data_IF_267572093935
#
_entry.id   IF_267572093935
#
_cell.length_a   1.000
_cell.length_b   1.000
_cell.length_c   1.000
_cell.angle_alpha   90.00
_cell.angle_beta   90.00
_cell.angle_gamma   90.00
#
_symmetry.space_group_name_H-M   'P 1'
#
loop_
_entity.id
_entity.type
_entity.pdbx_description
1 polymer ?
#
# COMPACT_ATOMS: atom_id res chain seq x y z
N UNK A 1 -12.08 15.15 -0.28
CA UNK A 1 -11.40 14.57 0.31
C UNK A 1 -10.50 13.61 -0.47
N UNK A 2 -11.10 12.83 -1.45
CA UNK A 2 -9.64 12.26 -2.97
C UNK A 2 -8.94 13.58 -3.88
N UNK A 3 -9.25 14.37 -3.82
CA UNK A 3 -8.72 15.69 -4.72
C UNK A 3 -7.82 16.09 -3.07
N UNK A 4 -8.43 16.32 -2.43
CA UNK A 4 -6.99 16.44 -1.44
C UNK A 4 -5.77 15.34 -1.31
N UNK A 5 -6.38 14.41 -0.85
CA UNK A 5 -5.56 13.21 -0.81
C UNK A 5 -4.81 13.17 -2.02
N UNK A 6 -5.21 13.58 -3.27
CA UNK A 6 -4.10 13.34 -4.80
C UNK A 6 -2.92 13.91 -4.68
N UNK A 7 -3.82 15.64 -4.28
CA UNK A 7 -2.44 16.69 -4.12
C UNK A 7 -1.46 16.07 -3.61
N UNK A 8 -1.20 16.05 -2.12
CA UNK A 8 -0.25 14.82 -1.41
C UNK A 8 0.37 13.35 -2.40
N UNK A 9 -0.99 12.87 -2.40
CA UNK A 9 -0.28 11.52 -3.36
C UNK A 9 0.82 11.64 -4.57
N UNK A 10 0.31 11.99 -5.47
CA UNK A 10 1.03 12.13 -6.85
C UNK A 10 2.58 12.63 -6.42
N UNK A 11 3.16 13.62 -6.04
CA UNK A 11 4.61 13.95 -5.81
C UNK A 11 5.09 13.13 -4.96
N UNK A 12 4.29 13.13 -3.95
CA UNK A 12 5.11 11.71 -3.11
C UNK A 12 5.27 10.84 -3.89
N UNK A 13 4.35 9.73 -4.01
CA UNK A 13 4.58 8.51 -4.64
C UNK A 13 5.70 8.53 -5.67
N UNK A 14 5.33 9.77 -6.84
CA UNK A 14 6.63 9.87 -7.87
C UNK A 14 8.03 10.14 -7.43
N UNK A 15 8.40 11.27 -6.09
CA UNK A 15 9.48 11.45 -5.68
C UNK A 15 9.68 10.18 -4.81
N UNK A 16 8.74 9.04 -4.23
CA UNK A 16 9.27 7.63 -3.65
C UNK A 16 9.80 6.44 -4.37
N UNK A 17 9.04 6.99 -5.69
CA UNK A 17 9.62 6.13 -6.67
C UNK A 17 10.93 6.25 -7.43
N UNK A 18 11.31 7.70 -7.43
CA UNK A 18 12.92 7.90 -7.43
C UNK A 18 13.99 7.76 -6.43
N UNK A 19 13.53 7.91 -5.41
CA UNK A 19 14.20 7.76 -4.12
C UNK A 19 14.60 6.53 -3.89
N UNK A 20 13.67 5.29 -4.53
CA UNK A 20 13.93 4.07 -4.28
C UNK A 20 14.68 3.92 -5.01
N UNK A 21 14.77 4.14 -6.15
CA UNK A 21 15.77 3.84 -7.59
C UNK A 21 17.36 4.06 -7.09
N UNK A 22 17.13 4.80 -5.83
CA UNK A 22 18.45 5.31 -5.47
C UNK A 22 19.25 4.87 -3.89
N UNK A 23 18.14 4.05 -3.38
CA UNK A 23 18.44 3.46 -2.19
C UNK A 23 19.17 2.59 -1.52
N UNK A 24 20.07 1.84 -1.08
CA UNK A 24 20.59 0.80 -1.13
C UNK A 24 19.91 -0.54 -1.25
N UNK A 25 19.78 -2.09 -1.62
CA UNK A 25 18.50 -2.94 -1.99
C UNK A 25 18.20 -3.51 -0.49
N UNK A 26 19.21 -3.57 0.39
CA UNK A 26 19.12 -3.41 2.17
C UNK A 26 18.35 -2.84 2.53
N UNK A 27 18.69 -1.52 2.51
CA UNK A 27 17.06 -0.04 3.24
C UNK A 27 16.23 -0.48 2.25
N UNK A 28 15.93 -0.81 1.16
CA UNK A 28 14.43 -0.97 0.66
C UNK A 28 13.77 -2.13 1.12
N UNK A 29 14.60 -3.59 1.61
CA UNK A 29 13.90 -4.75 1.67
C UNK A 29 13.73 -4.53 3.14
N UNK A 30 14.80 -4.32 4.35
CA UNK A 30 14.48 -3.65 5.35
C UNK A 30 13.13 -2.80 5.75
N UNK A 31 13.15 -1.71 4.76
CA UNK A 31 11.73 -0.77 4.63
C UNK A 31 10.83 -1.85 4.37
N UNK A 32 10.64 -2.93 3.46
CA UNK A 32 9.59 -3.52 2.79
C UNK A 32 9.29 -4.25 4.06
N UNK A 33 10.20 -5.27 4.61
CA UNK A 33 10.24 -6.18 5.66
C UNK A 33 9.08 -5.41 6.80
N UNK A 34 10.16 -4.39 7.24
CA UNK A 34 9.08 -3.38 8.52
C UNK A 34 7.60 -3.16 8.58
N UNK A 35 7.78 -2.29 7.04
CA UNK A 35 6.44 -2.29 6.81
C UNK A 35 5.13 -3.41 6.67
N UNK A 36 5.73 -4.72 6.31
CA UNK A 36 4.61 -5.83 5.66
C UNK A 36 4.60 -6.56 6.84
N UNK A 37 5.74 -6.79 7.42
CA UNK A 37 5.38 -7.13 9.55
C UNK A 37 4.32 -6.10 10.32
N UNK A 38 4.38 -4.93 9.97
CA UNK A 38 3.37 -4.07 10.88
C UNK A 38 2.14 -4.02 10.52
N UNK A 39 2.10 -4.43 9.13
CA UNK A 39 0.79 -4.25 8.34
C UNK A 39 0.20 -5.74 8.68
N UNK A 40 1.16 -7.04 8.99
CA UNK A 40 0.64 -8.07 9.14
C UNK A 40 0.19 -8.32 10.55
N UNK A 41 0.94 -7.61 12.16
CA UNK A 41 0.62 -7.26 12.99
C UNK A 41 -0.39 -6.83 13.22
N UNK A 42 -0.98 -5.13 12.33
CA UNK A 42 -2.35 -4.37 12.61
C UNK A 42 -3.29 -5.69 12.38
N UNK A 43 -3.25 -6.18 11.00
CA UNK A 43 -4.66 -6.98 11.03
C UNK A 43 -4.91 -7.79 11.94
N UNK A 44 -4.50 -8.91 12.50
CA UNK A 44 -4.45 -9.49 14.06
C UNK A 44 -5.07 -8.98 14.94
N UNK A 45 -5.14 -7.08 14.73
CA UNK A 45 -5.48 -6.32 16.10
C UNK A 45 -7.23 -6.13 15.48
N UNK A 46 -7.66 -6.39 17.04
CA UNK A 46 -9.28 -5.74 16.59
C UNK A 46 -9.25 -4.75 16.04
N UNK A 47 -10.63 -4.39 14.82
CA UNK A 47 -10.75 -3.78 14.20
C UNK A 47 -11.60 -2.87 15.19
N UNK A 48 -11.27 -1.36 16.42
CA UNK A 48 -12.45 -0.91 17.22
C UNK A 48 -13.38 0.25 15.92
N UNK A 49 -14.56 -0.04 15.50
CA UNK A 49 -15.32 1.00 15.30
C UNK A 49 -15.24 1.70 15.97
N UNK A 50 -14.64 3.09 15.79
CA UNK A 50 -14.59 4.62 16.15
C UNK A 50 -15.61 5.22 15.60
N UNK A 51 -16.26 6.24 16.29
CA UNK A 51 -17.27 7.11 15.82
C UNK A 51 -16.56 8.52 15.05
N UNK A 52 -17.11 8.44 13.86
CA UNK A 52 -16.51 9.08 12.85
C UNK A 52 -16.68 10.43 13.39
N UNK A 53 -15.39 11.18 12.75
CA UNK A 53 -15.27 12.55 12.65
C UNK A 53 -15.29 12.41 10.64
N UNK A 54 -16.00 13.35 10.20
CA UNK A 54 -16.55 13.32 8.74
C UNK A 54 -15.32 14.07 8.37
N UNK A 55 -14.76 15.23 8.95
CA UNK A 55 -14.29 16.42 8.80
C UNK A 55 -12.71 16.63 8.75
N UNK A 56 -11.83 15.50 8.03
CA UNK A 56 -10.32 16.19 7.98
C UNK A 56 -9.67 17.41 7.57
N UNK A 57 -9.25 18.28 8.41
CA UNK A 57 -8.87 19.76 8.09
C UNK A 57 -7.69 18.55 6.51
N UNK A 58 -7.84 20.20 5.09
CA UNK A 58 -7.00 20.04 3.96
C UNK A 58 -5.51 19.64 4.43
N UNK A 59 -4.65 20.35 5.21
CA UNK A 59 -3.70 20.11 5.64
C UNK A 59 -3.22 18.24 6.28
N UNK A 60 -3.82 17.87 6.75
CA UNK A 60 -3.72 16.59 7.15
C UNK A 60 -4.41 15.93 6.50
N UNK A 61 -5.40 15.53 5.21
CA UNK A 61 -4.89 14.90 4.15
C UNK A 61 -4.44 14.79 3.19
N UNK A 62 -3.74 16.01 3.10
CA UNK A 62 -2.45 16.05 2.25
C UNK A 62 -0.99 15.47 2.76
N UNK A 63 -0.91 15.62 4.34
CA UNK A 63 0.22 14.88 4.85
C UNK A 63 -0.30 13.66 4.57
N UNK A 64 -1.30 12.96 5.29
CA UNK A 64 -1.36 11.40 4.73
C UNK A 64 -1.21 11.24 3.82
N UNK A 65 -1.93 11.69 2.37
CA UNK A 65 -1.71 11.40 1.04
C UNK A 65 -0.23 11.38 0.96
N UNK A 66 0.15 12.55 1.16
CA UNK A 66 2.32 12.36 1.02
C UNK A 66 2.76 11.19 1.55
N UNK A 67 2.19 10.72 3.28
CA UNK A 67 2.87 9.89 3.45
C UNK A 67 2.64 8.69 3.11
N UNK A 68 1.71 8.53 2.49
CA UNK A 68 1.04 7.04 2.31
C UNK A 68 1.46 6.78 0.67
N UNK A 69 1.73 7.97 -0.01
CA UNK A 69 1.90 7.98 -1.41
C UNK A 69 3.35 7.85 -1.68
N UNK A 70 4.35 8.28 -1.07
CA UNK A 70 5.82 8.19 -0.65
C UNK A 70 6.27 6.31 0.23
N UNK A 71 5.54 6.25 1.23
CA UNK A 71 5.23 4.72 1.86
C UNK A 71 5.01 3.77 0.58
N UNK A 72 3.94 4.09 -0.09
CA UNK A 72 3.16 2.61 -1.02
C UNK A 72 3.97 2.60 -2.79
N UNK A 73 4.94 4.18 -2.70
CA UNK A 73 6.02 4.06 -4.13
C UNK A 73 7.15 2.96 -3.79
N UNK A 74 8.01 3.42 -2.42
CA UNK A 74 9.11 2.36 -1.55
C UNK A 74 8.42 1.54 -1.72
N UNK A 75 7.51 0.33 -1.17
CA UNK A 75 7.11 -0.98 -1.01
C UNK A 75 6.54 -1.34 -1.99
N UNK A 76 5.91 -0.63 -3.02
CA UNK A 76 5.19 -1.35 -3.80
C UNK A 76 3.54 -1.99 -3.70
N UNK A 77 3.47 -1.55 -2.37
CA UNK A 77 2.00 -2.42 -2.34
C UNK A 77 0.56 -2.03 -2.40
N UNK A 78 0.75 -0.68 -2.98
CA UNK A 78 -0.43 0.35 -3.52
C UNK A 78 -1.20 0.50 -2.45
N UNK A 79 -1.70 1.87 -2.40
CA UNK A 79 -2.24 3.15 -1.26
C UNK A 79 -3.21 1.86 -0.18
N UNK A 80 -3.81 1.15 -0.56
CA UNK A 80 -4.88 0.90 0.29
C UNK A 80 -4.40 0.21 1.57
N UNK A 81 -3.41 -0.59 1.67
CA UNK A 81 -2.68 -1.48 2.36
C UNK A 81 -2.17 0.05 4.03
N UNK A 82 -1.69 0.78 3.46
CA UNK A 82 -1.76 1.92 4.49
C UNK A 82 -2.63 2.82 4.53
N UNK A 83 -3.54 3.17 3.35
CA UNK A 83 -4.37 4.42 3.64
C UNK A 83 -5.72 4.00 4.44
N UNK A 84 -6.13 2.55 4.43
CA UNK A 84 -6.94 2.47 5.46
C UNK A 84 -6.99 2.39 6.95
N UNK A 85 -5.37 2.06 7.21
CA UNK A 85 -5.79 2.13 9.19
C UNK A 85 -5.45 3.03 9.01
N UNK A 86 -4.37 4.06 8.37
CA UNK A 86 -4.76 5.51 8.33
C UNK A 86 -5.36 6.49 9.53
N UNK A 87 -6.34 6.53 8.32
CA UNK A 87 -7.83 6.54 7.69
C UNK A 87 -8.54 6.08 8.93
N UNK A 88 -8.73 5.07 9.19
CA UNK A 88 -9.51 4.63 10.68
C UNK A 88 -8.77 4.61 11.92
N UNK A 89 -7.56 5.53 12.39
CA UNK A 89 -7.19 5.94 13.07
C UNK A 89 -7.25 7.31 13.42
N UNK A 90 -7.62 7.87 12.39
CA UNK A 90 -8.22 9.47 12.27
C UNK A 90 -9.21 9.65 12.20
N UNK A 91 -10.07 8.47 12.42
CA UNK A 91 -11.78 8.50 12.85
C UNK A 91 -12.45 8.76 11.64
N UNK A 92 -11.90 8.18 10.33
CA UNK A 92 -12.77 8.15 8.99
C UNK A 92 -13.43 7.01 9.39
N UNK A 93 -15.18 7.12 8.74
CA UNK A 93 -15.72 5.98 8.70
C UNK A 93 -15.37 4.64 8.06
N UNK A 94 -15.62 3.74 8.39
CA UNK A 94 -15.23 2.08 8.07
C UNK A 94 -15.54 1.96 6.42
N UNK A 95 -16.37 2.33 6.15
CA UNK A 95 -16.69 2.10 4.24
C UNK A 95 -15.94 3.29 3.88
N UNK A 96 -16.46 4.69 3.97
CA UNK A 96 -15.58 5.61 3.61
C UNK A 96 -14.11 5.70 3.47
N UNK A 97 -13.54 5.26 4.48
CA UNK A 97 -11.72 4.56 4.69
C UNK A 97 -11.31 4.02 3.50
N UNK A 98 -12.14 2.93 3.11
CA UNK A 98 -12.15 1.29 2.05
C UNK A 98 -12.33 1.92 0.89
N UNK A 99 -13.19 2.65 0.78
CA UNK A 99 -13.66 2.93 -0.93
C UNK A 99 -12.85 4.64 -1.60
N UNK A 100 -12.28 5.40 -0.11
CA UNK A 100 -11.34 6.32 -0.68
C UNK A 100 -9.91 5.67 -0.91
N UNK A 101 -9.68 5.00 -0.28
CA UNK A 101 -8.35 4.05 -0.46
C UNK A 101 -7.88 3.62 -1.47
N UNK A 102 -8.97 2.41 -2.12
CA UNK A 102 -9.35 1.80 -3.54
C UNK A 102 -8.98 3.24 -4.78
N UNK A 103 -9.96 3.91 -4.38
CA UNK A 103 -9.95 5.36 -5.46
C UNK A 103 -8.55 6.22 -5.36
N UNK A 104 -7.97 6.49 -4.44
CA UNK A 104 -6.21 6.93 -4.24
C UNK A 104 -5.60 5.73 -4.68
N UNK A 105 -5.55 4.24 -4.86
CA UNK A 105 -4.82 3.88 -5.42
C UNK A 105 -4.46 4.05 -7.35
N UNK A 106 -5.19 4.44 -7.85
CA UNK A 106 -4.77 4.60 -9.18
C UNK A 106 -3.50 5.89 -9.63
N UNK A 107 -3.49 7.03 -8.78
CA UNK A 107 -3.21 8.00 -8.36
C UNK A 107 -1.58 7.23 -8.07
N UNK A 108 -1.91 6.74 -7.47
CA UNK A 108 -0.22 6.47 -6.39
C UNK A 108 0.11 5.69 -7.70
N UNK A 109 -0.46 4.47 -8.67
CA UNK A 109 0.10 3.27 -9.11
C UNK A 109 0.61 3.71 -10.42
N UNK A 110 0.19 4.96 -11.41
CA UNK A 110 0.44 6.15 -11.94
C UNK A 110 1.58 6.62 -11.79
N UNK A 111 1.71 7.59 -11.08
CA UNK A 111 2.54 8.70 -10.32
C UNK A 111 4.41 7.33 -10.14
N UNK A 112 3.68 6.56 -9.40
CA UNK A 112 4.60 6.06 -9.27
C UNK A 112 5.61 4.93 -10.22
N UNK A 113 4.79 4.57 -11.25
CA UNK A 113 5.14 3.91 -12.41
C UNK A 113 5.96 4.82 -12.81
N UNK A 114 5.14 6.03 -13.53
CA UNK A 114 6.00 6.98 -14.02
C UNK A 114 7.05 7.13 -13.90
N UNK A 115 7.57 7.42 -12.16
CA UNK A 115 9.02 8.07 -11.28
C UNK A 115 9.84 6.74 -11.51
N UNK A 116 9.51 4.87 -11.58
CA UNK A 116 10.35 3.96 -11.91
C UNK A 116 10.49 3.70 -13.66
N UNK A 117 9.87 4.14 -14.01
CA UNK A 117 10.54 4.66 -15.92
C UNK A 117 11.68 5.50 -16.00
N UNK A 118 11.42 6.75 -15.53
CA UNK A 118 12.22 8.01 -15.72
C UNK A 118 13.47 7.26 -15.29
N UNK A 119 13.57 5.82 -14.68
CA UNK A 119 14.75 5.83 -13.56
C UNK A 119 15.59 5.15 -15.03
N UNK A 120 15.45 4.63 -15.54
CA UNK A 120 15.96 3.80 -17.29
C UNK A 120 16.04 2.30 -16.93
N UNK A 121 15.61 1.85 -15.17
CA UNK A 121 16.16 0.42 -14.73
C UNK A 121 14.97 -0.05 -14.86
N UNK A 122 14.10 -0.02 -15.69
CA UNK A 122 13.03 -0.99 -15.28
C UNK A 122 12.48 -1.48 -17.21
N UNK A 123 12.48 -2.78 -16.92
CA UNK A 123 12.59 -3.78 -18.24
C UNK A 123 10.61 -3.49 -18.17
N UNK A 124 10.58 -3.01 -19.28
CA UNK A 124 9.10 -3.22 -19.62
C UNK A 124 8.28 -3.97 -20.33
N UNK A 125 9.16 -4.98 -20.60
CA UNK A 125 8.60 -6.35 -21.59
C UNK A 125 8.43 -7.08 -20.19
N UNK A 126 9.28 -7.13 -19.27
CA UNK A 126 9.37 -8.00 -17.83
C UNK A 126 7.97 -7.79 -17.02
N UNK A 127 7.67 -6.39 -16.82
CA UNK A 127 7.06 -6.11 -16.25
C UNK A 127 5.73 -5.61 -16.62
N UNK A 128 5.73 -5.41 -17.69
CA UNK A 128 4.37 -5.90 -17.97
C UNK A 128 3.74 -7.31 -18.47
N UNK A 129 4.66 -8.58 -18.35
CA UNK A 129 4.53 -10.00 -18.49
C UNK A 129 4.42 -10.41 -17.21
N UNK A 130 4.81 -9.90 -15.82
CA UNK A 130 4.61 -10.07 -14.74
C UNK A 130 3.29 -9.35 -14.51
N UNK A 131 2.81 -7.84 -14.73
CA UNK A 131 1.71 -7.03 -14.78
C UNK A 131 0.27 -7.86 -15.22
N UNK A 132 0.43 -8.87 -16.26
CA UNK A 132 -0.77 -9.82 -16.87
C UNK A 132 -0.66 -10.93 -16.22
N UNK A 133 -0.01 -11.23 -15.30
CA UNK A 133 -0.04 -12.38 -14.95
C UNK A 133 -0.42 -12.17 -13.29
N UNK A 134 -0.42 -10.82 -12.72
CA UNK A 134 -0.72 -10.45 -11.40
C UNK A 134 -1.97 -10.37 -11.34
N UNK A 135 -2.82 -9.09 -12.81
CA UNK A 135 -4.12 -8.97 -13.01
C UNK A 135 -4.65 -10.28 -12.94
N UNK A 136 -4.48 -11.46 -13.74
CA UNK A 136 -5.07 -12.89 -14.07
C UNK A 136 -5.57 -13.61 -12.55
N UNK A 137 -3.89 -13.28 -11.70
CA UNK A 137 -3.71 -13.30 -10.32
C UNK A 137 -5.05 -12.78 -9.45
N UNK A 138 -5.05 -11.47 -9.53
CA UNK A 138 -6.03 -11.00 -8.86
C UNK A 138 -7.64 -11.07 -9.54
N UNK A 139 -7.86 -11.43 -10.29
CA UNK A 139 -9.17 -11.47 -10.82
C UNK A 139 -9.91 -13.13 -10.13
N UNK A 140 -8.63 -13.99 -9.85
CA UNK A 140 -8.77 -15.49 -9.97
C UNK A 140 -9.29 -15.39 -8.20
N UNK A 141 -8.01 -14.35 -7.76
CA UNK A 141 -7.87 -14.22 -6.17
C UNK A 141 -9.13 -13.67 -5.71
N UNK A 142 -9.67 -12.61 -6.41
CA UNK A 142 -11.03 -12.20 -5.63
C UNK A 142 -12.52 -12.92 -5.76
N UNK A 143 -12.59 -13.93 -6.75
CA UNK A 143 -13.46 -14.62 -7.09
C UNK A 143 -13.59 -15.75 -5.27
N UNK A 144 -12.19 -16.21 -5.49
CA UNK A 144 -12.17 -17.19 -3.99
C UNK A 144 -12.22 -16.24 -2.75
N UNK A 145 -11.86 -14.88 -2.54
CA UNK A 145 -11.51 -14.28 -1.48
C UNK A 145 -13.65 -13.80 -1.13
N UNK A 146 -14.39 -13.71 -2.32
CA UNK A 146 -15.94 -13.82 -1.82
C UNK A 146 -16.41 -14.99 -1.22
N UNK A 147 -15.81 -16.31 -1.55
CA UNK A 147 -16.47 -17.14 -1.08
C UNK A 147 -16.04 -17.71 0.57
N UNK A 148 -14.73 -16.99 1.21
CA UNK A 148 -14.31 -17.15 2.33
C UNK A 148 -14.59 -16.28 3.43
N UNK A 149 -14.92 -16.71 4.31
CA UNK A 149 -15.59 -15.46 5.93
C UNK A 149 -14.39 -14.75 6.07
N UNK A 150 -14.71 -13.33 6.18
CA UNK A 150 -14.03 -12.43 6.61
C UNK A 150 -13.14 -12.33 7.45
N UNK A 151 -13.53 -12.95 8.22
CA UNK A 151 -12.33 -13.55 9.52
C UNK A 151 -11.29 -14.57 9.15
N UNK A 152 -12.29 -15.27 7.97
CA UNK A 152 -10.85 -16.40 7.51
C UNK A 152 -9.66 -15.72 6.98
N UNK A 153 -10.13 -15.01 5.89
CA UNK A 153 -9.60 -13.90 4.92
C UNK A 153 -8.37 -13.04 5.29
N UNK A 154 -8.79 -12.30 6.60
CA UNK A 154 -7.98 -11.84 7.53
C UNK A 154 -6.85 -12.41 8.05
N UNK A 155 -7.08 -13.90 8.49
CA UNK A 155 -6.42 -14.31 9.27
C UNK A 155 -5.60 -14.62 8.03
N UNK A 156 -5.73 -15.41 6.65
CA UNK A 156 -5.16 -15.82 5.53
C UNK A 156 -3.94 -14.88 5.04
N UNK A 157 -4.40 -13.52 5.22
CA UNK A 157 -4.13 -12.32 4.93
C UNK A 157 -3.06 -11.71 5.79
N UNK A 158 -3.25 -11.93 7.13
CA UNK A 158 -2.19 -11.62 8.26
C UNK A 158 -1.22 -12.22 8.27
N UNK A 159 -0.97 -13.87 7.82
CA UNK A 159 -0.20 -15.03 8.42
C UNK A 159 0.63 -14.54 6.90
N UNK A 160 0.06 -14.57 5.31
CA UNK A 160 1.17 -14.00 4.66
C UNK A 160 1.73 -13.08 4.42
N UNK A 161 1.60 -11.86 5.40
CA UNK A 161 2.29 -10.71 5.64
C UNK A 161 3.03 -11.01 6.51
N UNK A 162 3.04 -11.64 7.63
CA UNK A 162 3.93 -12.29 8.67
C UNK A 162 4.90 -13.27 8.08
N UNK A 163 4.77 -14.10 7.35
CA UNK A 163 5.56 -14.95 6.75
C UNK A 163 6.74 -14.33 5.68
N UNK A 164 5.90 -13.71 5.13
CA UNK A 164 6.77 -12.44 3.85
C UNK A 164 7.66 -11.66 4.65
N UNK A 165 7.30 -10.76 5.47
CA UNK A 165 7.55 -9.79 5.86
C UNK A 165 9.01 -10.50 7.01
N UNK A 166 8.79 -11.87 7.92
CA UNK A 166 10.01 -12.50 8.53
C UNK A 166 11.16 -13.16 7.37
N UNK A 167 10.91 -13.55 6.22
CA UNK A 167 11.36 -14.27 4.93
C UNK A 167 12.15 -12.92 4.39
N UNK A 168 11.61 -11.34 4.12
CA UNK A 168 12.69 -10.82 3.69
C UNK A 168 13.51 -10.09 5.08
N UNK A 169 13.47 -10.08 5.92
CA UNK A 169 14.11 -9.87 7.16
C UNK A 169 15.44 -11.12 7.15
N UNK A 170 15.31 -11.89 6.74
CA UNK A 170 15.91 -13.23 6.84
C UNK A 170 17.13 -13.25 5.55
N UNK A 171 16.34 -13.01 4.61
CA UNK A 171 17.09 -12.65 3.49
C UNK A 171 18.13 -11.26 3.33
N UNK A 172 17.51 -10.13 4.04
CA UNK A 172 18.70 -8.82 4.50
C UNK A 172 19.53 -9.05 5.40
N UNK A 173 19.48 -10.32 5.95
CA UNK A 173 20.36 -10.70 6.76
C UNK A 173 21.70 -11.41 6.01
N UNK A 174 21.68 -12.04 5.15
CA UNK A 174 22.47 -13.05 4.71
C UNK A 174 23.22 -12.03 2.97
#
# INVERSE_FOLDING_TARGET
MLARLAIGVVPAAFLGALVNATLPGSVVLLALAALTLFVGVQQLRPRAVREARDELGTAALVAVGAFVGFGSALTGTGGPVLLVPVLLTLGVAPLRAVAVSQAVQLPVVVAGSVGYLQTGLVDVRLGTALGCLAALGVAAGAVVATRIPAEGLRRIVALACIAAGVFLVVRAAV
#
